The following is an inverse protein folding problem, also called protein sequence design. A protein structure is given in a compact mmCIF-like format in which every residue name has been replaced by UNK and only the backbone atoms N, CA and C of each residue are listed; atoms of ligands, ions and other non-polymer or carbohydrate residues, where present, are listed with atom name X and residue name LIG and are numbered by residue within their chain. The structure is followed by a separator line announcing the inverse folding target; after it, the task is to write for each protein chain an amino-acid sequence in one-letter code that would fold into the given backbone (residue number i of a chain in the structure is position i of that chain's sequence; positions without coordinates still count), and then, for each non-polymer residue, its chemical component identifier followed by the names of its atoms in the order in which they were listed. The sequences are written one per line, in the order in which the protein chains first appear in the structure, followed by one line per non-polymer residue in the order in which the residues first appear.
data_IF_106023143348
#
_entry.id   IF_106023143348
#
_cell.length_a   1.000
_cell.length_b   1.000
_cell.length_c   1.000
_cell.angle_alpha   90.00
_cell.angle_beta   90.00
_cell.angle_gamma   90.00
#
_symmetry.space_group_name_H-M   'P 1'
#
loop_
_entity.id
_entity.type
_entity.pdbx_description
1 polymer ?
#
# COMPACT_ATOMS: atom_id res chain seq x y z
N UNK A 1 68.22 9.87 4.89
CA UNK A 1 67.23 11.11 4.60
C UNK A 1 66.11 10.06 4.19
N UNK A 2 64.73 10.23 4.60
CA UNK A 2 63.35 9.31 4.39
C UNK A 2 62.67 10.07 3.19
N UNK A 3 62.28 9.63 1.93
CA UNK A 3 61.63 10.02 1.02
C UNK A 3 60.01 9.94 1.27
N UNK A 4 59.41 10.69 1.86
CA UNK A 4 57.92 11.26 1.83
C UNK A 4 57.38 11.04 0.69
N UNK A 5 56.76 9.77 0.44
CA UNK A 5 55.87 9.91 -0.54
C UNK A 5 54.08 9.82 -0.32
N UNK A 6 54.09 11.46 -0.79
CA UNK A 6 52.57 11.65 -0.54
C UNK A 6 51.79 10.94 -1.00
N UNK A 7 51.04 10.22 -0.85
CA UNK A 7 50.17 9.64 -1.64
C UNK A 7 48.79 10.41 -1.95
N UNK A 8 48.86 11.22 -3.26
CA UNK A 8 47.65 12.14 -3.26
C UNK A 8 46.40 10.55 -3.97
N UNK A 9 46.00 10.90 -2.37
CA UNK A 9 43.93 10.15 -2.85
C UNK A 9 43.67 11.32 -3.43
N UNK A 10 43.08 11.28 -4.64
CA UNK A 10 42.04 12.09 -5.32
C UNK A 10 40.75 10.74 -5.23
N UNK A 11 40.43 11.97 -3.77
CA UNK A 11 38.97 11.65 -3.98
C UNK A 11 38.10 11.70 -4.85
N UNK A 12 37.20 11.34 -5.85
CA UNK A 12 36.39 11.54 -6.56
C UNK A 12 35.32 11.83 -5.97
N UNK A 13 35.19 13.22 -6.27
CA UNK A 13 33.71 14.27 -5.75
C UNK A 13 32.97 13.39 -6.90
N UNK A 14 31.90 12.88 -6.59
CA UNK A 14 30.37 12.39 -6.92
C UNK A 14 30.49 13.74 -8.24
N UNK A 15 30.16 13.51 -9.42
CA UNK A 15 29.84 14.48 -10.51
C UNK A 15 28.30 14.92 -10.28
N UNK A 16 28.42 15.84 -9.60
CA UNK A 16 27.13 16.93 -9.21
C UNK A 16 27.10 17.77 -10.01
N UNK A 17 25.48 17.11 -11.12
CA UNK A 17 25.37 18.27 -11.77
C UNK A 17 24.56 17.12 -13.24
N UNK A 18 24.82 16.47 -13.35
CA UNK A 18 24.40 15.41 -14.52
C UNK A 18 22.33 15.45 -14.91
N UNK A 19 21.82 15.65 -13.57
CA UNK A 19 20.07 14.82 -13.09
C UNK A 19 20.11 16.06 -11.90
N UNK A 20 18.76 16.36 -12.14
CA UNK A 20 18.12 17.37 -11.11
C UNK A 20 16.83 16.87 -11.01
N UNK A 21 15.80 16.91 -10.10
CA UNK A 21 14.28 16.76 -9.94
C UNK A 21 13.79 17.57 -8.94
N UNK A 22 12.30 18.75 -9.41
CA UNK A 22 11.85 19.46 -8.64
C UNK A 22 10.20 19.02 -8.44
N UNK A 23 10.08 19.59 -7.39
CA UNK A 23 8.65 19.08 -7.34
C UNK A 23 7.70 20.57 -7.32
N UNK A 24 6.30 20.41 -7.64
CA UNK A 24 5.96 21.87 -7.63
C UNK A 24 4.43 21.43 -7.48
N UNK A 25 3.84 22.25 -6.26
CA UNK A 25 2.80 22.05 -6.06
C UNK A 25 1.78 22.78 -7.18
N UNK A 26 0.67 22.20 -7.18
CA UNK A 26 -0.86 21.87 -8.66
C UNK A 26 -1.25 22.88 -8.23
N UNK A 27 -1.79 24.15 -8.77
CA UNK A 27 -2.40 24.97 -8.70
C UNK A 27 -4.21 24.81 -8.46
N UNK A 28 -4.92 24.04 -9.32
CA UNK A 28 -5.58 22.86 -8.70
C UNK A 28 -5.13 21.55 -8.27
N UNK A 29 -6.43 21.52 -7.32
CA UNK A 29 -6.23 20.37 -5.98
C UNK A 29 -7.21 19.48 -5.82
N UNK A 30 -7.56 18.59 -7.12
CA UNK A 30 -8.98 18.22 -7.28
C UNK A 30 -9.34 17.02 -6.00
N UNK A 31 -10.93 17.54 -5.96
CA UNK A 31 -11.48 16.51 -4.52
C UNK A 31 -11.52 15.04 -5.02
N UNK A 32 -10.82 14.60 -6.18
CA UNK A 32 -11.52 13.49 -6.73
C UNK A 32 -9.84 12.42 -6.28
N UNK A 33 -8.75 12.97 -5.82
CA UNK A 33 -7.77 12.41 -5.36
C UNK A 33 -6.99 12.46 -3.76
N UNK A 34 -8.36 13.45 -3.01
CA UNK A 34 -8.22 13.16 -1.33
C UNK A 34 -8.03 12.14 -1.19
N UNK A 35 -7.29 11.47 0.42
CA UNK A 35 -6.68 12.70 0.89
C UNK A 35 -5.23 13.24 0.21
N UNK A 36 -4.68 13.00 -1.03
CA UNK A 36 -3.96 12.69 -1.90
C UNK A 36 -3.84 14.13 -2.31
N UNK A 37 -2.63 15.01 -2.80
CA UNK A 37 -2.62 16.38 -3.37
C UNK A 37 -1.97 16.36 -4.73
N UNK A 38 -2.51 17.09 -5.43
CA UNK A 38 -1.75 16.98 -6.49
C UNK A 38 -0.39 17.58 -6.87
N UNK A 39 0.63 17.67 -6.70
CA UNK A 39 2.00 17.82 -7.65
C UNK A 39 2.63 17.31 -8.80
N UNK A 40 3.37 18.64 -9.20
CA UNK A 40 3.82 18.36 -10.59
C UNK A 40 5.38 17.71 -10.53
N UNK A 41 6.03 16.60 -10.92
CA UNK A 41 7.39 16.25 -10.93
C UNK A 41 7.91 16.50 -12.04
N UNK A 42 8.77 17.60 -11.74
CA UNK A 42 10.13 17.87 -13.09
C UNK A 42 11.08 17.00 -13.44
N UNK A 43 12.14 16.59 -14.40
CA UNK A 43 13.08 15.56 -14.21
C UNK A 43 13.85 16.56 -15.50
N UNK A 44 15.09 16.49 -15.39
CA UNK A 44 16.42 16.69 -15.52
C UNK A 44 17.08 15.90 -16.18
N UNK A 45 17.57 15.42 -17.18
CA UNK A 45 17.99 14.72 -17.54
C UNK A 45 19.14 14.99 -18.35
N UNK A 46 20.34 15.05 -17.85
CA UNK A 46 21.49 15.52 -18.80
C UNK A 46 22.43 14.48 -19.18
N UNK A 47 22.30 12.81 -18.46
CA UNK A 47 22.99 12.32 -18.66
C UNK A 47 22.93 11.73 -20.34
N UNK A 48 23.63 10.38 -20.55
CA UNK A 48 23.46 9.53 -21.79
C UNK A 48 22.49 8.68 -21.21
N UNK A 49 21.95 7.94 -20.45
CA UNK A 49 20.89 6.75 -20.28
C UNK A 49 19.64 7.71 -20.36
N UNK A 50 18.96 6.54 -20.38
CA UNK A 50 17.09 7.03 -20.62
C UNK A 50 16.66 6.55 -19.17
N UNK A 51 16.15 7.36 -18.83
CA UNK A 51 15.28 6.88 -17.13
C UNK A 51 13.88 6.39 -17.52
N UNK A 52 13.34 5.69 -16.98
CA UNK A 52 12.39 4.78 -17.18
C UNK A 52 11.44 4.36 -16.11
N UNK A 53 11.79 5.25 -15.14
CA UNK A 53 10.65 5.01 -13.84
C UNK A 53 11.51 5.99 -12.87
N UNK A 54 10.65 6.58 -12.04
CA UNK A 54 11.27 7.71 -10.81
C UNK A 54 10.38 6.94 -9.70
N UNK A 55 11.27 6.40 -9.02
CA UNK A 55 10.70 6.30 -7.20
C UNK A 55 10.99 7.76 -6.22
N UNK A 56 10.25 7.95 -5.18
CA UNK A 56 10.53 8.75 -4.58
C UNK A 56 9.75 8.36 -3.16
N UNK A 57 10.46 8.75 -2.07
CA UNK A 57 9.65 8.81 -1.01
C UNK A 57 9.89 9.78 0.07
N UNK A 58 9.09 9.77 0.74
CA UNK A 58 9.53 11.46 1.59
C UNK A 58 10.66 11.08 2.84
N UNK A 59 11.62 11.21 3.10
CA UNK A 59 12.54 11.59 4.11
C UNK A 59 12.45 11.33 5.46
N UNK A 60 10.43 11.10 5.97
CA UNK A 60 10.59 10.74 7.23
C UNK A 60 9.88 9.85 7.06
N UNK A 61 9.36 9.19 5.85
CA UNK A 61 8.59 8.08 5.76
C UNK A 61 7.80 8.23 5.37
N UNK A 62 6.84 6.80 5.68
CA UNK A 62 5.51 7.04 4.61
C UNK A 62 5.77 6.01 3.29
N UNK A 63 4.93 6.08 2.28
CA UNK A 63 4.70 4.97 1.55
C UNK A 63 6.11 5.46 0.16
N UNK A 64 6.77 4.28 -0.65
CA UNK A 64 7.30 4.75 -1.49
C UNK A 64 6.24 4.51 -3.08
N UNK A 65 6.42 5.42 -3.73
CA UNK A 65 5.94 5.87 -5.39
C UNK A 65 7.07 5.50 -6.40
N UNK A 66 6.26 4.96 -7.37
CA UNK A 66 6.93 4.68 -8.41
C UNK A 66 6.12 4.59 -9.65
N UNK A 67 6.17 5.62 -10.41
CA UNK A 67 5.91 6.20 -11.55
C UNK A 67 6.86 5.61 -12.73
N UNK A 68 6.38 5.15 -13.63
CA UNK A 68 6.91 4.97 -14.81
C UNK A 68 6.86 6.26 -15.70
N UNK A 69 8.23 6.75 -16.33
CA UNK A 69 8.63 7.79 -17.21
C UNK A 69 9.56 7.55 -18.00
N UNK A 70 9.67 7.70 -19.50
CA UNK A 70 10.19 7.74 -20.18
C UNK A 70 11.02 9.24 -20.67
N UNK A 71 12.26 9.39 -19.91
CA UNK A 71 12.88 10.78 -19.69
C UNK A 71 14.20 10.51 -20.55
N UNK A 72 14.07 11.30 -21.86
CA UNK A 72 15.38 10.52 -23.12
C UNK A 72 17.17 11.82 -22.39
N UNK A 73 18.13 10.98 -23.22
CA UNK A 73 18.96 11.85 -22.60
C UNK A 73 18.80 12.97 -22.86
N UNK A 74 19.91 14.12 -22.09
CA UNK A 74 19.80 15.73 -22.76
C UNK A 74 18.57 16.44 -23.08
N UNK A 75 17.62 15.73 -21.98
CA UNK A 75 15.86 16.37 -21.73
C UNK A 75 15.68 16.71 -20.97
N UNK A 76 14.37 17.37 -20.51
CA UNK A 76 13.36 17.15 -19.67
C UNK A 76 12.14 17.03 -19.78
N UNK A 77 11.33 16.40 -19.04
CA UNK A 77 9.84 15.43 -19.16
C UNK A 77 9.36 16.30 -17.50
N UNK A 78 7.82 16.32 -17.40
CA UNK A 78 7.10 16.42 -16.57
C UNK A 78 5.75 15.90 -15.90
N UNK A 79 5.53 15.29 -15.00
CA UNK A 79 4.69 14.00 -14.79
C UNK A 79 3.84 14.86 -13.46
N UNK A 80 2.70 14.71 -13.56
CA UNK A 80 1.93 14.80 -12.40
C UNK A 80 1.85 13.39 -11.56
N UNK A 81 2.10 13.45 -10.31
CA UNK A 81 1.88 13.14 -9.35
C UNK A 81 1.02 13.03 -8.25
N UNK A 82 0.53 12.35 -7.41
CA UNK A 82 -0.03 12.65 -6.21
C UNK A 82 0.85 12.22 -5.08
N UNK A 83 0.73 13.58 -3.82
CA UNK A 83 1.72 13.19 -2.72
C UNK A 83 0.51 13.65 -1.65
N UNK A 84 0.90 12.51 -0.59
CA UNK A 84 0.52 12.89 0.78
C UNK A 84 1.35 14.28 1.22
N UNK A 85 0.10 15.61 1.50
CA UNK A 85 0.74 16.52 1.90
C UNK A 85 0.29 16.73 3.74
N UNK A 86 1.05 16.57 4.39
CA UNK A 86 1.74 15.70 5.64
C UNK A 86 2.14 16.99 6.42
N UNK A 87 2.96 17.97 5.90
CA UNK A 87 3.56 18.99 6.92
C UNK A 87 3.89 19.87 5.59
N UNK A 88 4.16 21.48 6.14
CA UNK A 88 4.11 22.56 5.37
C UNK A 88 5.22 22.29 4.12
N UNK A 89 6.67 22.16 4.53
CA UNK A 89 7.96 21.55 3.82
C UNK A 89 8.03 20.00 3.90
N UNK A 90 8.08 19.24 3.04
CA UNK A 90 8.36 18.19 2.60
C UNK A 90 9.78 17.73 1.91
N UNK A 91 10.87 16.69 2.29
CA UNK A 91 11.41 16.77 1.18
C UNK A 91 11.53 15.32 1.09
N UNK A 92 11.67 15.06 0.22
CA UNK A 92 11.48 13.84 -1.06
C UNK A 92 12.82 12.76 -1.30
N UNK A 93 13.17 12.34 -1.03
CA UNK A 93 14.30 11.06 -1.79
C UNK A 93 13.67 10.67 -3.12
N UNK A 94 14.34 10.88 -4.13
CA UNK A 94 13.81 10.94 -5.21
C UNK A 94 15.09 10.23 -6.25
N UNK A 95 15.02 8.49 -6.45
CA UNK A 95 16.00 7.62 -7.09
C UNK A 95 14.98 7.82 -8.41
N UNK A 96 16.28 8.10 -9.48
CA UNK A 96 15.91 8.37 -11.11
C UNK A 96 16.10 6.56 -11.87
N UNK A 97 15.35 5.72 -12.20
CA UNK A 97 15.68 4.32 -12.49
C UNK A 97 15.76 3.90 -14.00
N UNK A 98 16.93 3.21 -14.21
CA UNK A 98 17.14 3.03 -16.04
C UNK A 98 16.01 1.46 -15.95
N UNK A 99 15.28 0.93 -15.31
CA UNK A 99 14.09 -0.06 -15.43
C UNK A 99 12.83 0.44 -14.89
N UNK A 100 11.78 -0.32 -15.22
CA UNK A 100 9.95 0.11 -14.85
C UNK A 100 9.43 -0.06 -13.35
N UNK A 101 10.41 -0.92 -12.76
CA UNK A 101 10.48 -1.55 -11.46
C UNK A 101 10.69 -0.86 -10.66
N UNK A 102 10.36 -1.18 -8.62
CA UNK A 102 11.00 -0.74 -7.73
C UNK A 102 12.24 -0.69 -7.41
N UNK A 103 12.35 -2.06 -7.90
CA UNK A 103 14.09 -2.72 -7.63
C UNK A 103 15.03 -2.90 -8.97
N UNK A 104 14.65 -1.49 -9.63
CA UNK A 104 15.81 -1.03 -10.58
C UNK A 104 16.83 -0.31 -10.51
N UNK A 105 17.96 -1.03 -11.33
CA UNK A 105 18.98 0.00 -11.30
C UNK A 105 19.19 1.66 -11.34
N UNK A 106 19.29 1.64 -10.11
CA UNK A 106 19.47 3.35 -9.89
C UNK A 106 20.70 4.37 -10.59
N UNK A 107 20.26 5.01 -11.40
CA UNK A 107 20.73 5.97 -12.27
C UNK A 107 21.95 7.13 -11.07
N UNK A 108 20.32 7.76 -10.66
CA UNK A 108 21.17 9.37 -9.51
C UNK A 108 19.65 9.11 -8.36
N UNK A 109 20.30 9.17 -7.38
CA UNK A 109 19.65 9.81 -6.16
C UNK A 109 19.46 10.77 -6.01
N UNK A 110 18.69 11.90 -5.07
CA UNK A 110 18.73 13.17 -5.60
C UNK A 110 17.82 13.41 -4.30
N UNK A 111 17.67 14.88 -3.92
CA UNK A 111 16.43 15.52 -2.87
C UNK A 111 15.71 16.21 -3.94
N UNK A 112 14.32 16.55 -3.35
CA UNK A 112 13.61 17.67 -3.87
C UNK A 112 12.49 17.79 -2.90
N UNK A 113 12.47 18.77 -2.87
CA UNK A 113 11.82 19.73 -1.82
C UNK A 113 10.29 20.23 -2.31
N UNK A 114 9.22 19.74 -1.51
CA UNK A 114 8.03 20.14 -2.10
C UNK A 114 7.13 21.49 -1.19
N UNK A 115 6.85 22.38 -1.26
CA UNK A 115 5.59 23.63 -0.12
C UNK A 115 4.30 23.14 -0.33
N UNK A 116 3.92 23.00 0.85
CA UNK A 116 2.59 22.59 0.74
C UNK A 116 1.69 24.33 1.34
N UNK A 117 0.75 24.39 0.64
CA UNK A 117 -0.25 25.44 1.25
C UNK A 117 -1.05 24.88 2.55
N UNK A 118 -1.53 26.13 4.13
CA UNK A 118 -1.93 25.25 5.06
C UNK A 118 -3.20 24.72 4.83
N UNK A 119 -3.64 25.16 3.58
CA UNK A 119 -5.51 24.98 3.15
C UNK A 119 -5.51 23.66 2.52
N UNK A 120 -4.03 23.09 1.99
CA UNK A 120 -3.63 21.69 1.19
C UNK A 120 -3.16 20.67 2.05
N UNK A 121 -2.84 20.91 3.27
CA UNK A 121 -2.59 20.25 4.50
C UNK A 121 -3.67 18.97 4.85
N UNK A 122 -3.12 17.26 4.95
CA UNK A 122 -4.44 16.19 5.15
C UNK A 122 -3.67 15.51 6.58
N UNK A 123 -2.61 16.32 7.36
CA UNK A 123 -2.19 15.10 8.41
C UNK A 123 -2.84 13.94 8.64
N UNK A 124 -4.04 14.59 9.63
CA UNK A 124 -5.02 13.72 10.14
C UNK A 124 -5.51 12.69 9.06
N UNK A 125 -5.53 13.20 8.13
CA UNK A 125 -6.25 11.65 7.05
C UNK A 125 -5.26 10.99 6.91
N UNK A 126 -3.74 10.89 7.21
CA UNK A 126 -3.03 10.44 7.31
C UNK A 126 -2.72 9.33 8.31
N UNK A 127 -2.09 10.21 9.56
CA UNK A 127 -2.38 9.88 10.76
C UNK A 127 -3.12 10.02 12.25
N UNK A 128 -3.91 8.84 12.14
CA UNK A 128 -5.55 8.63 12.75
C UNK A 128 -5.35 7.93 13.65
N UNK A 129 -4.76 7.70 15.02
CA UNK A 129 -4.91 7.02 15.75
C UNK A 129 -6.15 6.03 16.47
N UNK A 130 -7.65 7.70 16.23
CA UNK A 130 -8.82 6.80 16.66
C UNK A 130 -9.15 5.98 16.02
N UNK A 131 -9.11 6.29 14.38
CA UNK A 131 -9.44 5.33 13.17
C UNK A 131 -9.41 3.65 14.30
N UNK A 132 -8.36 3.79 14.37
CA UNK A 132 -7.17 2.06 15.10
C UNK A 132 -8.32 1.70 15.76
N UNK A 133 -8.72 2.45 16.59
CA UNK A 133 -9.56 2.27 18.36
C UNK A 133 -10.44 0.59 18.08
N UNK A 134 -11.56 1.24 16.98
CA UNK A 134 -12.18 -0.18 16.79
C UNK A 134 -11.62 -1.64 16.37
N UNK A 135 -10.40 -1.35 15.89
CA UNK A 135 -9.27 -2.44 15.51
C UNK A 135 -8.48 -3.32 16.14
N UNK A 136 -7.70 -2.46 17.05
CA UNK A 136 -6.92 -2.68 18.10
C UNK A 136 -7.17 -4.73 18.27
N UNK A 137 -8.12 -5.00 18.65
CA UNK A 137 -8.22 -6.58 18.63
C UNK A 137 -8.81 -7.14 17.55
N UNK A 138 -8.56 -7.41 16.14
CA UNK A 138 -9.43 -7.61 15.33
C UNK A 138 -7.92 -8.55 14.58
N UNK A 139 -8.67 -9.76 15.57
CA UNK A 139 -7.39 -10.72 14.86
C UNK A 139 -7.87 -11.54 13.84
N UNK A 140 -7.54 -11.64 12.64
CA UNK A 140 -8.00 -12.30 11.47
C UNK A 140 -8.21 -13.94 12.11
N UNK A 141 -9.50 -13.86 11.93
CA UNK A 141 -10.27 -15.83 12.35
C UNK A 141 -10.06 -16.69 11.43
N UNK A 142 -10.48 -17.56 11.65
CA UNK A 142 -10.50 -18.57 10.73
C UNK A 142 -11.94 -18.43 10.40
N UNK A 143 -12.07 -18.92 8.50
CA UNK A 143 -13.51 -18.84 7.92
C UNK A 143 -14.29 -19.69 8.52
N UNK A 144 -15.71 -19.55 8.30
CA UNK A 144 -16.27 -20.67 9.33
C UNK A 144 -16.50 -21.94 8.48
N UNK A 145 -16.15 -22.36 7.25
CA UNK A 145 -15.74 -23.89 6.63
C UNK A 145 -14.48 -24.03 6.90
N UNK A 146 -13.03 -23.33 7.04
CA UNK A 146 -11.94 -24.21 7.47
C UNK A 146 -12.44 -24.76 9.09
N UNK A 147 -12.76 -23.41 10.19
CA UNK A 147 -12.73 -24.29 11.34
C UNK A 147 -14.22 -25.50 11.49
N UNK A 148 -15.27 -25.83 10.30
CA UNK A 148 -16.04 -26.52 10.61
C UNK A 148 -14.87 -27.83 10.04
N UNK A 149 -14.17 -27.52 8.62
CA UNK A 149 -13.45 -29.18 8.43
C UNK A 149 -12.28 -29.64 9.43
N UNK A 150 -11.84 -28.09 9.96
CA UNK A 150 -10.74 -28.93 11.40
C UNK A 150 -11.52 -29.54 12.27
N UNK A 151 -12.90 -28.99 12.85
CA UNK A 151 -13.74 -29.92 14.01
C UNK A 151 -14.05 -31.19 13.19
N UNK A 152 -14.60 -31.59 12.17
CA UNK A 152 -14.61 -32.45 11.31
C UNK A 152 -13.90 -33.91 11.31
N UNK A 153 -12.44 -33.08 10.68
CA UNK A 153 -11.22 -33.65 10.77
C UNK A 153 -11.08 -34.41 12.49
N UNK A 154 -10.92 -33.73 13.32
CA UNK A 154 -10.81 -34.14 14.49
C UNK A 154 -12.04 -35.16 14.98
N UNK A 155 -13.36 -35.04 14.90
CA UNK A 155 -14.39 -36.25 15.05
C UNK A 155 -13.79 -37.11 14.35
N UNK A 156 -13.36 -37.01 12.76
CA UNK A 156 -13.05 -38.49 12.58
C UNK A 156 -11.80 -39.13 12.93
N UNK A 157 -10.92 -38.42 13.77
CA UNK A 157 -9.89 -38.55 14.08
C UNK A 157 -10.30 -39.15 14.94
N UNK A 158 -10.96 -39.14 16.18
CA UNK A 158 -11.11 -39.37 17.54
C UNK A 158 -12.15 -40.94 16.82
N UNK A 159 -12.84 -41.13 15.98
CA UNK A 159 -13.35 -42.06 15.19
C UNK A 159 -12.52 -43.40 15.19
N UNK A 160 -11.60 -42.71 14.62
CA UNK A 160 -10.22 -43.51 13.62
C UNK A 160 -9.54 -44.32 15.30
N UNK A 161 -9.23 -43.26 16.10
CA UNK A 161 -8.46 -43.70 17.45
C UNK A 161 -9.36 -44.61 18.18
N UNK A 162 -10.71 -44.69 18.42
CA UNK A 162 -12.20 -45.43 18.66
C UNK A 162 -11.76 -47.04 18.00
N UNK A 163 -11.94 -46.55 17.07
CA UNK A 163 -11.40 -47.80 16.08
C UNK A 163 -10.37 -48.99 15.95
N UNK A 164 -9.16 -48.04 16.45
CA UNK A 164 -7.77 -48.44 16.80
C UNK A 164 -7.96 -50.09 18.32
N UNK A 165 -9.21 -49.82 18.61
CA UNK A 165 -9.45 -50.59 20.02
C UNK A 165 -9.65 -51.93 19.41
N UNK A 166 -10.30 -51.87 18.58
CA UNK A 166 -10.58 -53.65 18.22
C UNK A 166 -8.90 -54.25 17.90
N UNK A 167 -7.85 -53.63 17.32
CA UNK A 167 -6.88 -54.48 16.75
C UNK A 167 -5.95 -54.78 18.00
N UNK A 168 -6.45 -55.79 18.45
CA UNK A 168 -5.85 -56.65 19.61
C UNK A 168 -4.53 -56.93 19.46
N UNK A 169 -3.73 -56.86 18.51
CA UNK A 169 -2.24 -57.12 18.59
C UNK A 169 -1.55 -55.63 19.10
N UNK A 170 -1.40 -55.46 20.34
CA UNK A 170 -0.44 -54.34 20.95
C UNK A 170 0.00 -53.53 19.82
N UNK A 171 1.55 -54.28 19.19
CA UNK A 171 2.36 -53.74 18.36
C UNK A 171 1.52 -52.91 17.16
N UNK A 172 0.82 -53.59 16.48
CA UNK A 172 -0.10 -53.15 14.84
C UNK A 172 -1.07 -52.25 15.74
N UNK A 173 -1.55 -52.30 16.91
CA UNK A 173 -2.44 -50.96 17.33
C UNK A 173 -1.58 -49.78 17.07
N UNK A 174 -0.40 -49.63 18.58
CA UNK A 174 0.44 -48.62 18.66
C UNK A 174 1.12 -48.15 16.96
N UNK A 175 1.37 -48.57 16.10
CA UNK A 175 2.02 -48.68 14.75
C UNK A 175 0.75 -47.42 14.25
N UNK A 176 -0.35 -48.15 14.00
CA UNK A 176 -1.64 -47.33 13.58
C UNK A 176 -2.26 -46.10 14.18
N UNK A 177 -2.14 -45.84 15.22
CA UNK A 177 -2.44 -44.61 16.35
C UNK A 177 -0.76 -43.73 15.90
N UNK A 178 -0.03 -44.05 15.51
CA UNK A 178 1.30 -43.38 15.27
C UNK A 178 0.86 -43.12 14.03
N UNK A 179 0.52 -43.62 13.16
CA UNK A 179 0.45 -43.38 11.00
C UNK A 179 -0.64 -42.54 11.57
N UNK A 180 -1.72 -42.64 11.94
CA UNK A 180 -2.81 -41.31 12.00
C UNK A 180 -2.38 -40.27 12.89
N UNK A 181 -1.63 -40.21 13.61
CA UNK A 181 -1.13 -38.76 14.74
C UNK A 181 -0.12 -38.56 13.56
N UNK A 182 0.40 -39.28 12.85
CA UNK A 182 1.51 -37.91 11.82
C UNK A 182 0.61 -37.79 10.56
N UNK A 183 -0.25 -38.88 10.12
CA UNK A 183 -1.27 -38.17 8.75
C UNK A 183 -2.44 -36.90 9.60
N UNK A 184 -2.65 -37.14 11.05
CA UNK A 184 -3.64 -35.69 10.76
C UNK A 184 -2.81 -34.73 11.67
N UNK A 185 -1.42 -34.70 11.96
CA UNK A 185 -0.47 -33.36 12.13
C UNK A 185 0.19 -33.23 10.96
N UNK A 186 0.26 -34.15 9.32
CA UNK A 186 0.34 -33.42 8.39
C UNK A 186 -0.57 -32.64 7.72
N UNK A 187 -2.15 -33.31 7.97
CA UNK A 187 -2.74 -32.42 6.97
C UNK A 187 -3.21 -31.42 8.08
N UNK A 188 -3.15 -31.22 9.39
CA UNK A 188 -3.11 -29.81 10.07
C UNK A 188 -2.18 -28.99 9.53
N UNK A 189 -0.89 -29.46 9.49
CA UNK A 189 0.04 -28.06 8.55
C UNK A 189 -0.46 -27.51 7.70
N UNK A 190 -0.63 -28.81 6.39
CA UNK A 190 -0.73 -28.07 5.23
C UNK A 190 -1.99 -27.69 5.13
N UNK A 191 -2.53 -27.64 5.75
CA UNK A 191 -4.27 -26.64 5.82
C UNK A 191 -4.07 -25.41 6.41
N UNK A 192 -3.21 -25.41 7.33
CA UNK A 192 -2.50 -24.37 7.97
C UNK A 192 -0.89 -23.38 7.37
N UNK A 193 -0.68 -24.00 5.85
CA UNK A 193 0.46 -23.32 5.35
C UNK A 193 -0.08 -23.08 4.24
N UNK A 194 -1.55 -23.56 3.52
CA UNK A 194 -1.94 -22.97 2.51
C UNK A 194 -2.68 -22.08 2.08
N UNK A 195 -3.18 -21.96 3.40
CA UNK A 195 -4.60 -20.44 3.48
C UNK A 195 -3.87 -19.12 4.00
N UNK A 196 -3.58 -18.21 2.71
CA UNK A 196 -3.30 -16.91 3.19
C UNK A 196 -4.39 -16.28 4.61
N UNK A 197 -4.68 -16.33 5.18
CA UNK A 197 -5.96 -15.00 6.05
C UNK A 197 -5.23 -14.49 5.86
N UNK A 198 -5.98 -13.73 4.74
CA UNK A 198 -6.12 -11.42 5.01
C UNK A 198 -7.35 -11.43 5.20
N UNK A 199 -8.07 -10.72 6.33
CA UNK A 199 -9.46 -10.27 6.75
C UNK A 199 -9.19 -8.95 6.03
N UNK A 200 -10.41 -8.75 4.96
CA UNK A 200 -10.13 -7.84 4.26
C UNK A 200 -11.47 -6.97 4.59
N UNK A 201 -11.95 -5.95 5.55
CA UNK A 201 -13.36 -5.30 5.83
C UNK A 201 -13.06 -3.88 5.06
N UNK A 202 -14.22 -3.78 4.21
CA UNK A 202 -14.87 -2.73 3.67
C UNK A 202 -15.73 -1.97 4.24
N UNK A 203 -16.00 -0.35 4.62
CA UNK A 203 -16.64 0.19 6.17
C UNK A 203 -16.83 1.92 5.35
N UNK A 204 -18.23 2.27 5.19
CA UNK A 204 -18.57 3.13 4.73
C UNK A 204 -17.99 4.04 5.57
N UNK A 205 -17.50 5.43 5.32
CA UNK A 205 -17.18 6.05 6.19
C UNK A 205 -18.23 7.10 6.41
N UNK A 206 -18.90 7.89 6.51
CA UNK A 206 -19.39 8.65 6.26
C UNK A 206 -18.69 10.46 6.70
N UNK A 207 -17.71 10.82 5.77
CA UNK A 207 -17.22 12.13 6.22
C UNK A 207 -18.07 13.57 5.76
N UNK A 208 -17.84 14.36 6.49
CA UNK A 208 -18.40 15.49 6.40
C UNK A 208 -18.24 16.20 5.07
N UNK A 209 -19.31 16.38 4.00
CA UNK A 209 -19.03 17.58 3.43
C UNK A 209 -17.96 17.93 2.66
N UNK A 210 -16.76 18.18 1.86
CA UNK A 210 -17.49 17.93 0.59
C UNK A 210 -16.79 16.69 0.14
N UNK A 211 -16.28 16.04 1.07
CA UNK A 211 -15.38 14.39 0.47
C UNK A 211 -16.13 13.65 0.03
N UNK A 212 -17.33 13.25 0.53
CA UNK A 212 -18.19 12.45 -0.16
C UNK A 212 -18.41 11.31 1.00
N UNK A 213 -18.94 10.13 0.32
CA UNK A 213 -18.40 8.38 1.10
C UNK A 213 -17.21 7.96 0.96
N UNK A 214 -16.19 8.12 1.94
CA UNK A 214 -15.11 7.37 1.94
C UNK A 214 -14.94 5.84 2.25
N UNK A 215 -14.58 4.53 1.86
CA UNK A 215 -14.65 3.57 2.55
C UNK A 215 -13.21 3.66 3.18
N UNK A 216 -13.39 2.96 4.65
CA UNK A 216 -11.89 2.66 5.59
C UNK A 216 -12.22 0.81 4.59
N UNK A 217 -10.89 0.34 4.69
CA UNK A 217 -10.45 -0.62 4.23
C UNK A 217 -9.40 -1.05 5.27
N UNK A 218 -9.76 -1.73 5.98
CA UNK A 218 -9.27 -2.74 7.02
C UNK A 218 -8.57 -4.23 7.15
N UNK A 219 -7.39 -3.85 6.65
CA UNK A 219 -6.39 -5.10 7.01
C UNK A 219 -5.52 -5.71 7.62
N UNK A 220 -5.78 -7.06 7.90
CA UNK A 220 -5.12 -7.65 9.14
C UNK A 220 -4.88 -9.28 8.38
N UNK A 221 -3.82 -9.83 8.87
CA UNK A 221 -3.21 -10.89 8.63
C UNK A 221 -2.70 -12.19 9.76
N UNK A 222 -3.06 -13.40 9.33
CA UNK A 222 -2.49 -14.53 10.20
C UNK A 222 -0.89 -14.61 10.39
N UNK A 223 -0.36 -14.54 9.20
CA UNK A 223 1.16 -14.26 8.78
C UNK A 223 1.45 -13.49 8.14
N UNK A 224 2.93 -13.22 7.93
CA UNK A 224 3.49 -12.49 6.95
C UNK A 224 3.09 -12.76 5.73
N UNK A 225 2.40 -11.92 4.68
CA UNK A 225 2.18 -11.68 3.66
C UNK A 225 2.29 -10.69 2.53
N UNK A 226 2.66 -10.47 1.61
CA UNK A 226 2.40 -9.27 0.41
C UNK A 226 0.70 -9.04 0.12
N UNK A 227 0.58 -8.37 0.20
CA UNK A 227 -1.56 -7.83 0.11
C UNK A 227 -0.52 -6.96 -1.58
N UNK A 228 -1.94 -7.24 -2.39
CA UNK A 228 -1.74 -6.66 -3.79
C UNK A 228 -3.00 -5.98 -3.67
N UNK A 229 -3.23 -4.45 -4.36
CA UNK A 229 -4.54 -3.81 -4.78
C UNK A 229 -4.38 -2.95 -6.06
N UNK A 230 -5.37 -3.70 -6.82
CA UNK A 230 -4.88 -3.14 -8.70
C UNK A 230 -5.40 -1.83 -9.04
N UNK A 231 -5.69 -0.88 -7.55
CA UNK A 231 -5.92 0.59 -7.77
C UNK A 231 -4.49 1.24 -6.69
N UNK A 232 -4.08 2.82 -7.42
CA UNK A 232 -3.49 3.32 -6.15
C UNK A 232 -4.31 4.35 -5.55
N UNK A 233 -5.62 4.25 -5.73
CA UNK A 233 -6.61 5.40 -4.82
C UNK A 233 -6.36 5.07 -3.41
N UNK A 234 -5.82 4.04 -2.63
CA UNK A 234 -5.80 3.98 -1.31
C UNK A 234 -4.64 4.75 -0.97
N UNK A 235 -5.28 5.10 -0.04
CA UNK A 235 -4.37 6.19 0.91
C UNK A 235 -3.90 5.75 2.42
N UNK A 236 -2.66 4.78 2.92
CA UNK A 236 -2.77 4.81 4.08
C UNK A 236 -3.04 5.94 5.21
N UNK A 237 -4.03 5.09 6.18
CA UNK A 237 -3.73 5.61 7.64
C UNK A 237 -2.88 4.87 8.68
N UNK A 238 -1.53 5.57 9.14
CA UNK A 238 -0.72 5.29 10.04
C UNK A 238 -1.91 5.77 11.50
N UNK A 239 -1.09 4.95 12.33
CA UNK A 239 -1.34 5.26 14.15
C UNK A 239 -0.77 5.95 14.24
N UNK A 240 0.30 6.54 13.89
CA UNK A 240 1.75 7.18 14.55
C UNK A 240 2.47 7.39 13.32
N UNK A 241 3.48 9.10 13.80
CA UNK A 241 4.45 9.19 12.91
C UNK A 241 5.44 7.81 12.60
N UNK A 242 5.58 7.17 13.67
CA UNK A 242 6.58 6.18 14.01
C UNK A 242 5.78 4.99 13.01
N UNK A 243 4.86 4.55 13.00
CA UNK A 243 4.40 3.56 12.11
C UNK A 243 4.92 4.18 10.56
N UNK A 244 4.34 5.45 10.54
CA UNK A 244 4.57 5.78 8.78
C UNK A 244 6.27 6.15 8.76
N UNK A 245 7.00 6.69 9.55
CA UNK A 245 8.28 6.13 9.58
C UNK A 245 8.98 5.13 8.85
N UNK A 246 8.35 3.56 9.14
CA UNK A 246 9.15 2.29 9.06
C UNK A 246 8.14 2.00 8.21
N UNK A 247 6.80 2.38 7.42
CA UNK A 247 6.45 1.63 6.24
C UNK A 247 7.13 1.55 5.28
N UNK A 248 6.89 0.23 4.86
CA UNK A 248 7.56 -0.14 3.33
C UNK A 248 6.59 -0.27 2.15
N UNK A 249 5.45 -0.16 2.39
CA UNK A 249 4.55 0.24 1.21
C UNK A 249 5.04 0.48 -0.08
N UNK A 250 4.63 0.36 -1.39
CA UNK A 250 4.76 0.72 -2.19
C UNK A 250 3.48 1.10 -3.21
N UNK A 251 3.28 2.44 -3.56
CA UNK A 251 2.56 2.63 -5.11
C UNK A 251 2.92 3.15 -6.13
N UNK A 252 2.58 2.08 -6.89
CA UNK A 252 2.95 1.77 -8.29
C UNK A 252 1.92 2.77 -9.03
N UNK A 253 2.27 3.76 -9.68
CA UNK A 253 1.02 3.98 -10.66
C UNK A 253 0.20 3.34 -11.76
N UNK A 254 1.19 2.58 -12.20
CA UNK A 254 0.59 0.95 -13.29
C UNK A 254 -0.23 -0.13 -12.81
N UNK A 255 0.45 -0.49 -11.07
CA UNK A 255 0.55 -1.99 -10.69
C UNK A 255 -0.28 -1.87 -9.67
N UNK A 256 -0.67 -0.85 -9.03
CA UNK A 256 -1.66 -0.22 -8.02
C UNK A 256 -0.54 -0.33 -6.10
N UNK A 257 -1.40 -0.65 -5.47
CA UNK A 257 -0.91 -0.41 -4.12
C UNK A 257 -0.30 -2.08 -3.32
N UNK A 258 1.13 -2.14 -2.95
CA UNK A 258 1.62 -3.75 -2.44
C UNK A 258 2.14 -3.25 -1.04
N UNK A 259 1.65 -3.88 -0.27
CA UNK A 259 1.98 -3.96 1.12
C UNK A 259 2.65 -5.02 2.13
N UNK A 260 3.54 -5.21 2.83
CA UNK A 260 3.87 -6.24 3.02
C UNK A 260 3.04 -6.39 4.69
N UNK A 261 1.92 -7.00 5.04
CA UNK A 261 1.15 -7.30 5.73
C UNK A 261 1.96 -8.24 7.14
N UNK A 262 1.81 -7.89 8.16
CA UNK A 262 2.44 -8.44 9.11
C UNK A 262 1.77 -9.26 9.99
N UNK A 263 1.84 -10.68 10.06
CA UNK A 263 0.94 -11.20 12.14
C UNK A 263 0.53 -10.25 12.86
N UNK A 264 -0.66 -10.09 13.54
CA UNK A 264 -1.34 -9.46 14.37
C UNK A 264 -1.37 -7.80 14.06
N UNK A 265 -0.24 -7.36 13.12
CA UNK A 265 -0.91 -6.03 12.66
C UNK A 265 -2.25 -5.27 11.90
N UNK A 266 -2.87 -4.46 12.20
CA UNK A 266 -3.86 -3.96 11.13
C UNK A 266 -3.59 -2.93 10.91
N UNK A 267 -3.99 -3.00 9.31
CA UNK A 267 -3.49 -1.75 8.46
C UNK A 267 -4.73 -1.30 8.39
N UNK A 268 -4.82 -0.04 8.13
CA UNK A 268 -6.18 1.03 7.45
C UNK A 268 -5.43 1.37 6.33
N UNK A 269 -6.69 1.93 5.30
CA UNK A 269 -6.46 2.49 3.93
C UNK A 269 -7.91 3.20 3.66
N UNK A 270 -7.56 4.73 3.53
CA UNK A 270 -9.06 5.80 3.19
C UNK A 270 -8.67 5.13 1.48
N UNK A 271 -9.91 4.43 1.08
CA UNK A 271 -10.12 4.38 -0.36
C UNK A 271 -10.94 5.92 -0.15
N UNK A 272 -10.76 6.63 -1.34
CA UNK A 272 -11.60 7.83 -1.81
C UNK A 272 -13.29 7.53 -2.38
N UNK A 273 -14.54 7.87 -1.83
CA UNK A 273 -15.53 7.86 -2.90
C UNK A 273 -15.52 8.13 -4.41
N UNK A 274 -16.48 6.98 -5.17
CA UNK A 274 -16.51 7.42 -6.56
C UNK A 274 -17.40 8.94 -5.80
N UNK A 275 -16.89 9.93 -6.52
CA UNK A 275 -17.15 11.01 -7.17
C UNK A 275 -18.55 10.89 -7.35
N UNK A 276 -19.83 11.13 -6.94
CA UNK A 276 -21.30 10.78 -6.96
C UNK A 276 -21.24 12.13 -8.20
N UNK A 277 -21.41 11.24 -9.03
CA UNK A 277 -22.18 11.87 -10.26
C UNK A 277 -23.20 12.51 -9.79
N UNK A 278 -23.63 13.25 -8.86
CA UNK A 278 -24.90 14.00 -8.74
C UNK A 278 -25.27 14.56 -10.24
N UNK A 279 -26.83 13.39 -10.74
CA UNK A 279 -27.03 13.94 -12.53
C UNK A 279 -27.01 15.64 -12.19
N UNK A 280 -26.54 16.49 -13.12
CA UNK A 280 -27.10 17.82 -12.85
C UNK A 280 -28.34 18.08 -13.00
N UNK A 281 -28.95 18.15 -11.93
CA UNK A 281 -30.71 18.42 -12.55
C UNK A 281 -30.74 19.30 -13.49
N UNK A 282 -31.55 18.48 -14.59
CA UNK A 282 -31.35 19.77 -15.98
C UNK A 282 -32.49 20.83 -14.73
N UNK A 283 -31.64 22.19 -15.64
CA UNK A 283 -32.03 23.14 -14.87
C UNK A 283 -33.60 23.05 -15.78
N UNK A 284 -34.63 23.49 -14.24
CA UNK A 284 -36.09 23.23 -14.45
C UNK A 284 -36.35 24.04 -15.59
N UNK A 285 -36.85 23.14 -16.56
CA UNK A 285 -38.30 23.67 -17.68
C UNK A 285 -39.47 23.77 -16.37
N UNK A 286 -39.58 25.44 -16.07
CA UNK A 286 -40.58 25.25 -15.51
C UNK A 286 -41.81 24.48 -15.48
N UNK A 287 -42.91 23.96 -14.53
CA UNK A 287 -43.86 22.86 -14.72
C UNK A 287 -45.27 24.01 -15.48
N UNK A 288 -44.79 25.26 -15.43
CA UNK A 288 -46.12 25.86 -15.76
C UNK A 288 -46.31 26.12 -17.06
N UNK A 289 -45.07 24.99 -18.15
CA UNK A 289 -45.45 25.10 -19.04
C UNK A 289 -46.43 23.76 -20.31
N UNK A 290 -46.29 22.75 -19.59
CA UNK A 290 -46.83 21.37 -19.21
C UNK A 290 -48.23 21.49 -18.87
N UNK A 291 -48.83 22.19 -18.54
CA UNK A 291 -50.52 22.03 -18.43
C UNK A 291 -51.20 22.82 -19.50
N UNK A 292 -50.83 23.83 -20.16
CA UNK A 292 -51.48 24.27 -21.14
C UNK A 292 -51.51 23.78 -22.66
N UNK A 293 -50.95 22.18 -22.58
CA UNK A 293 -51.53 21.25 -24.26
C UNK A 293 -52.10 20.40 -24.12
N UNK A 294 -53.20 20.44 -22.86
CA UNK A 294 -53.63 19.41 -22.32
C UNK A 294 -55.60 20.16 -22.46
N UNK A 295 -55.76 21.29 -22.77
CA UNK A 295 -56.74 22.02 -23.06
C UNK A 295 -56.97 22.53 -23.95
#
# INVERSE_FOLDING_TARGET
MPLILIALLTAAVPAEGAMSVQFERADEQPESIRPYRAAKLTIRNDSEKIIRAVRFRWRRGGPIFVHPVAVAPHTSDSLAVNLPAAALLQVYQVALLEADHPNGPTLAELSAEIEWKLTDLATDAFIDAEAYEPWHDSIPVWPSKLRWNVLLGGVLYCLALAGCLIIRRRGLRSAAILILAAGASIGIWHALSVQEFIFQREIPVHEPAPTGRSTLVVLACRRTTEWHYPSVRLAPIYYSKHQMARDTMTIHATHGVRVLLKPNEVRLFRRPGAASSRPSRPAGKSLTAAILECL
#
